data_IF_240195484139
#
_entry.id   IF_240195484139
#
_cell.length_a   1.000
_cell.length_b   1.000
_cell.length_c   1.000
_cell.angle_alpha   90.00
_cell.angle_beta   90.00
_cell.angle_gamma   90.00
#
_symmetry.space_group_name_H-M   'P 1'
#
loop_
_entity.id
_entity.type
_entity.pdbx_description
1 polymer ?
#
# COMPACT_ATOMS: atom_id res chain seq x y z
N UNK A 1 -4.63 17.14 78.10
CA UNK A 1 -5.50 17.01 76.60
C UNK A 1 -5.52 18.51 75.81
N UNK A 2 -5.24 18.69 74.50
CA UNK A 2 -5.61 20.41 73.66
C UNK A 2 -6.17 19.61 72.62
N UNK A 3 -7.32 20.44 72.67
CA UNK A 3 -8.46 20.63 71.21
C UNK A 3 -7.88 21.25 70.03
N UNK A 4 -8.26 19.95 68.75
CA UNK A 4 -7.22 20.43 67.44
C UNK A 4 -8.83 21.24 67.01
N UNK A 5 -8.55 22.39 66.51
CA UNK A 5 -9.13 23.16 65.49
C UNK A 5 -8.84 23.18 64.36
N UNK A 6 -10.03 23.13 63.49
CA UNK A 6 -9.85 22.18 62.32
C UNK A 6 -9.81 23.77 61.67
N UNK A 7 -8.96 23.84 60.51
CA UNK A 7 -8.37 24.89 59.63
C UNK A 7 -9.77 24.75 58.13
N UNK A 8 -10.18 25.44 57.83
CA UNK A 8 -11.37 25.31 56.41
C UNK A 8 -10.45 25.83 55.24
N UNK A 9 -9.90 24.42 54.18
CA UNK A 9 -9.28 25.28 52.94
C UNK A 9 -10.56 25.54 52.07
N UNK A 10 -10.34 27.14 51.52
CA UNK A 10 -10.80 27.43 50.86
C UNK A 10 -10.94 27.02 49.02
N UNK A 11 -11.75 26.16 48.30
CA UNK A 11 -12.03 26.09 47.21
C UNK A 11 -11.81 27.22 46.56
N UNK A 12 -10.19 26.63 45.36
CA UNK A 12 -10.40 28.02 44.81
C UNK A 12 -10.99 27.49 43.49
N UNK A 13 -11.63 28.98 42.58
CA UNK A 13 -12.27 28.91 41.60
C UNK A 13 -11.83 28.46 40.59
N UNK A 14 -12.18 27.00 39.46
CA UNK A 14 -11.45 26.99 38.30
C UNK A 14 -11.45 28.22 37.17
N UNK A 15 -10.21 28.46 36.31
CA UNK A 15 -10.52 29.15 35.38
C UNK A 15 -11.95 28.56 34.60
N UNK A 16 -12.30 29.47 34.13
CA UNK A 16 -13.38 29.38 32.51
C UNK A 16 -12.72 28.44 31.49
N UNK A 17 -13.20 27.45 30.63
CA UNK A 17 -12.10 27.20 29.76
C UNK A 17 -12.54 28.25 28.66
N UNK A 18 -11.76 28.98 28.02
CA UNK A 18 -11.87 30.04 26.72
C UNK A 18 -12.28 28.82 25.68
N UNK A 19 -13.32 29.18 25.11
CA UNK A 19 -13.87 28.71 23.55
C UNK A 19 -12.69 28.58 22.45
N UNK A 20 -12.25 27.53 22.07
CA UNK A 20 -11.27 27.20 21.34
C UNK A 20 -12.09 27.16 19.67
N UNK A 21 -12.28 28.33 19.28
CA UNK A 21 -12.69 28.29 17.75
C UNK A 21 -12.15 27.20 17.14
N UNK A 22 -12.58 25.92 16.71
CA UNK A 22 -12.39 25.43 15.78
C UNK A 22 -12.39 25.71 14.35
N UNK A 23 -11.16 25.26 13.71
CA UNK A 23 -10.94 26.00 12.43
C UNK A 23 -12.25 25.26 11.64
N UNK A 24 -12.84 26.20 10.64
CA UNK A 24 -13.89 25.71 9.93
C UNK A 24 -13.40 24.52 8.89
N UNK A 25 -14.11 23.38 8.51
CA UNK A 25 -13.17 22.46 8.05
C UNK A 25 -13.29 23.15 6.46
N UNK A 26 -11.80 22.70 5.70
CA UNK A 26 -11.93 23.59 4.72
C UNK A 26 -12.37 22.74 3.70
N UNK A 27 -13.13 23.34 2.75
CA UNK A 27 -13.87 22.84 1.80
C UNK A 27 -13.21 21.75 1.14
N UNK A 28 -13.96 20.60 1.01
CA UNK A 28 -13.22 19.72 -0.06
C UNK A 28 -13.55 19.70 -1.53
N UNK A 29 -11.96 19.94 -2.07
CA UNK A 29 -12.52 20.56 -3.78
C UNK A 29 -13.04 19.61 -3.88
N UNK A 30 -14.16 20.08 -5.41
CA UNK A 30 -15.02 19.27 -6.22
C UNK A 30 -14.01 18.33 -6.91
N UNK A 31 -14.55 17.29 -7.33
CA UNK A 31 -13.94 15.85 -7.74
C UNK A 31 -13.52 16.14 -8.86
N UNK A 32 -13.95 17.33 -10.15
CA UNK A 32 -13.14 17.77 -11.25
C UNK A 32 -12.01 18.14 -10.95
N UNK A 33 -11.66 18.94 -9.81
CA UNK A 33 -10.99 19.91 -9.38
C UNK A 33 -9.45 18.86 -9.46
N UNK A 34 -9.97 17.80 -8.31
CA UNK A 34 -9.05 16.87 -8.04
C UNK A 34 -8.71 15.67 -9.31
N UNK A 35 -9.18 15.43 -10.03
CA UNK A 35 -8.72 14.72 -11.53
C UNK A 35 -7.79 15.61 -11.90
N UNK A 36 -8.07 16.56 -11.95
CA UNK A 36 -7.15 18.14 -12.87
C UNK A 36 -5.90 18.11 -12.14
N UNK A 37 -5.92 18.21 -10.83
CA UNK A 37 -4.80 18.18 -9.71
C UNK A 37 -3.80 17.18 -10.29
N UNK A 38 -4.61 15.68 -10.30
CA UNK A 38 -3.83 14.11 -10.16
C UNK A 38 -3.11 13.96 -11.77
N UNK A 39 -4.08 14.96 -12.93
CA UNK A 39 -3.84 15.01 -14.63
C UNK A 39 -2.34 16.00 -14.31
N UNK A 40 -1.96 16.90 -13.28
CA UNK A 40 -0.81 18.00 -13.22
C UNK A 40 -0.24 17.20 -12.96
N UNK A 41 -0.08 16.52 -11.97
CA UNK A 41 0.87 15.76 -11.31
C UNK A 41 1.67 14.73 -11.83
N UNK A 42 0.62 14.10 -13.06
CA UNK A 42 1.36 12.80 -13.69
C UNK A 42 2.34 13.77 -14.47
N UNK A 43 1.94 14.65 -15.23
CA UNK A 43 2.67 15.32 -16.09
C UNK A 43 3.85 16.05 -15.49
N UNK A 44 4.12 16.32 -14.56
CA UNK A 44 5.13 16.93 -13.60
C UNK A 44 6.31 15.34 -12.94
N UNK A 45 5.54 14.41 -12.52
CA UNK A 45 5.95 13.48 -12.56
C UNK A 45 6.76 12.29 -13.66
N UNK A 46 5.87 12.83 -14.77
CA UNK A 46 6.79 12.59 -15.95
C UNK A 46 8.15 12.68 -16.63
N UNK A 47 8.21 14.68 -15.70
CA UNK A 47 9.56 14.88 -16.96
C UNK A 47 10.54 15.33 -15.63
N UNK A 48 10.59 14.08 -14.44
CA UNK A 48 11.48 14.06 -13.12
C UNK A 48 12.05 12.43 -13.02
N UNK A 49 13.48 12.57 -13.78
CA UNK A 49 13.97 11.08 -13.88
C UNK A 49 14.17 10.29 -12.63
N UNK A 50 14.82 11.47 -11.37
CA UNK A 50 14.95 10.23 -10.39
C UNK A 50 13.98 10.48 -9.60
N UNK A 51 13.43 8.91 -8.82
CA UNK A 51 12.80 8.22 -8.21
C UNK A 51 12.56 8.96 -6.87
N UNK A 52 13.40 9.51 -5.90
CA UNK A 52 13.68 10.00 -5.00
C UNK A 52 12.94 11.69 -5.30
N UNK A 53 13.52 12.20 -6.42
CA UNK A 53 12.67 13.90 -6.74
C UNK A 53 11.70 13.61 -7.11
N UNK A 54 10.58 12.01 -7.75
CA UNK A 54 9.54 11.77 -7.59
C UNK A 54 8.34 12.09 -6.66
N UNK A 55 9.42 11.27 -5.49
CA UNK A 55 8.56 11.16 -4.41
C UNK A 55 8.64 12.49 -3.39
N UNK A 56 9.64 12.92 -3.61
CA UNK A 56 9.54 14.43 -3.13
C UNK A 56 8.00 15.65 -3.55
N UNK A 57 8.21 15.48 -5.08
CA UNK A 57 7.28 15.98 -5.41
C UNK A 57 5.86 15.88 -5.08
N UNK A 58 6.02 14.12 -4.97
CA UNK A 58 4.67 13.68 -4.44
C UNK A 58 4.13 14.59 -3.07
N UNK A 59 5.29 14.17 -2.21
CA UNK A 59 4.90 14.50 -0.62
C UNK A 59 4.46 16.51 -0.60
N UNK A 60 4.90 17.59 -1.61
CA UNK A 60 4.59 18.29 -2.06
C UNK A 60 3.78 18.99 -2.62
N UNK A 61 3.31 17.92 -3.45
CA UNK A 61 1.85 18.24 -4.31
C UNK A 61 0.59 17.56 -3.56
N UNK A 62 1.05 17.05 -3.02
CA UNK A 62 -0.73 15.70 -2.27
C UNK A 62 -0.89 16.32 -1.25
N UNK A 63 -1.67 17.01 -0.86
CA UNK A 63 -1.95 17.95 0.53
C UNK A 63 -2.26 16.95 1.91
N UNK A 64 -1.85 16.29 2.83
CA UNK A 64 -1.92 15.46 3.58
C UNK A 64 -1.19 13.80 3.80
N UNK A 65 -2.06 12.76 4.64
CA UNK A 65 -1.54 12.28 4.86
C UNK A 65 -1.02 11.24 3.40
N UNK A 66 0.35 10.83 3.01
CA UNK A 66 0.62 10.26 1.72
C UNK A 66 0.79 9.46 2.07
N UNK A 67 0.73 7.96 2.01
CA UNK A 67 1.17 6.34 2.17
C UNK A 67 1.62 5.58 0.95
N UNK A 68 2.31 4.40 1.39
CA UNK A 68 2.88 3.42 0.50
C UNK A 68 2.44 2.20 1.15
N UNK A 69 2.03 1.38 0.51
CA UNK A 69 1.74 -0.33 0.76
C UNK A 69 2.52 -1.01 0.40
N UNK A 70 4.15 -1.67 1.03
CA UNK A 70 4.84 -2.32 0.15
C UNK A 70 4.14 -3.79 0.32
N UNK A 71 4.36 -4.71 -0.51
CA UNK A 71 4.25 -6.39 -0.66
C UNK A 71 5.49 -6.91 -0.75
N UNK A 72 6.62 -6.03 -0.44
CA UNK A 72 8.46 -6.67 -0.14
C UNK A 72 8.55 -7.57 -1.14
N UNK A 73 8.00 -7.20 -2.25
CA UNK A 73 8.41 -7.62 -3.85
C UNK A 73 9.76 -6.40 -4.22
N UNK A 74 10.57 -6.75 -5.23
CA UNK A 74 11.39 -5.87 -5.85
C UNK A 74 11.17 -4.34 -5.92
N UNK A 75 9.84 -4.35 -6.66
CA UNK A 75 9.70 -3.14 -6.94
C UNK A 75 9.39 -2.47 -5.43
N UNK A 76 8.68 -2.69 -4.70
CA UNK A 76 8.39 -2.27 -3.42
C UNK A 76 9.86 -1.78 -3.07
N UNK A 77 10.76 -2.82 -2.82
CA UNK A 77 11.77 -2.57 -2.17
C UNK A 77 12.79 -1.42 -2.74
N UNK A 78 12.56 -1.00 -4.18
CA UNK A 78 13.43 -0.02 -4.98
C UNK A 78 12.65 1.36 -4.54
N UNK A 79 11.20 1.38 -4.27
CA UNK A 79 10.87 2.48 -3.59
C UNK A 79 10.91 2.90 -2.23
N UNK A 80 10.61 2.01 -1.48
CA UNK A 80 11.03 2.01 -0.02
C UNK A 80 12.38 2.22 0.66
N UNK A 81 13.50 2.00 -0.67
CA UNK A 81 14.79 2.30 -0.63
C UNK A 81 14.71 3.87 -0.82
N UNK A 82 13.97 4.30 -2.07
CA UNK A 82 13.68 6.00 -2.48
C UNK A 82 13.52 6.84 -1.07
N UNK A 83 12.51 6.14 -0.70
CA UNK A 83 11.46 6.77 0.57
C UNK A 83 12.63 7.15 1.79
N UNK A 84 13.58 6.15 2.32
CA UNK A 84 14.46 6.33 2.97
C UNK A 84 15.38 7.08 2.68
N UNK A 85 15.97 6.92 1.34
CA UNK A 85 16.95 8.17 0.97
C UNK A 85 16.21 9.68 0.59
N UNK A 86 15.25 9.70 0.10
CA UNK A 86 15.08 11.02 0.04
C UNK A 86 14.49 11.92 1.34
N UNK A 87 14.15 11.49 2.39
CA UNK A 87 13.42 12.27 3.02
C UNK A 87 12.00 11.77 3.38
N UNK A 88 11.50 11.68 1.93
CA UNK A 88 9.81 11.65 2.03
C UNK A 88 8.89 11.49 3.38
N UNK A 89 8.10 12.09 3.42
CA UNK A 89 7.39 12.15 4.78
C UNK A 89 6.05 11.32 4.22
N UNK A 90 6.42 10.16 3.99
CA UNK A 90 5.48 8.99 3.02
C UNK A 90 5.42 7.84 4.74
N UNK A 91 4.22 7.42 5.02
CA UNK A 91 3.29 6.29 6.24
C UNK A 91 3.84 5.31 5.27
N UNK A 92 4.55 4.10 5.88
CA UNK A 92 4.67 2.93 5.18
C UNK A 92 3.58 1.42 5.94
N UNK A 93 3.49 1.34 4.73
CA UNK A 93 2.44 -0.02 5.53
C UNK A 93 2.71 -1.24 4.45
N UNK A 94 2.81 -2.43 5.26
CA UNK A 94 2.40 -3.77 4.61
C UNK A 94 1.03 -4.55 4.89
N UNK A 95 0.99 -5.46 4.51
CA UNK A 95 -0.56 -6.43 4.65
C UNK A 95 0.04 -7.66 4.93
N UNK A 96 0.56 -8.08 6.42
CA UNK A 96 0.25 -9.67 6.99
C UNK A 96 -1.15 -10.67 6.34
N UNK A 97 -0.77 -11.05 5.70
CA UNK A 97 -2.32 -11.85 5.18
C UNK A 97 -2.38 -13.16 6.29
N UNK A 98 -1.41 -13.17 7.22
CA UNK A 98 -1.55 -14.53 8.04
C UNK A 98 -0.82 -15.87 7.13
N UNK A 99 -0.76 -15.79 5.99
CA UNK A 99 -0.22 -16.75 5.08
C UNK A 99 1.47 -16.24 3.83
N UNK A 100 2.06 -15.52 4.63
CA UNK A 100 3.47 -14.92 3.97
C UNK A 100 4.44 -16.31 3.76
N UNK A 101 5.59 -16.16 3.03
CA UNK A 101 6.62 -17.01 3.17
C UNK A 101 7.41 -16.55 4.53
N UNK A 102 8.42 -17.18 5.63
CA UNK A 102 8.97 -16.48 6.25
C UNK A 102 10.04 -15.66 5.71
N UNK A 103 10.73 -16.16 4.23
CA UNK A 103 11.65 -14.99 3.83
C UNK A 103 10.97 -13.53 3.55
N UNK A 104 9.57 -13.39 3.36
CA UNK A 104 8.91 -12.40 3.31
C UNK A 104 8.96 -11.42 4.51
N UNK A 105 8.60 -12.17 5.82
CA UNK A 105 8.51 -11.36 6.80
C UNK A 105 10.30 -10.96 7.62
N UNK A 106 10.90 -11.91 6.96
CA UNK A 106 12.82 -11.79 7.49
C UNK A 106 13.01 -10.73 6.51
N UNK A 107 12.22 -9.92 5.09
CA UNK A 107 12.99 -9.08 4.06
C UNK A 107 11.82 -7.62 4.87
N UNK A 108 10.79 -7.52 5.70
CA UNK A 108 10.33 -6.80 6.26
C UNK A 108 11.27 -6.35 7.16
N UNK A 109 11.71 -7.28 8.57
CA UNK A 109 12.60 -6.95 9.57
C UNK A 109 14.08 -5.92 8.65
N UNK A 110 14.45 -6.97 7.96
CA UNK A 110 16.04 -6.53 7.04
C UNK A 110 15.47 -5.13 6.40
N UNK A 111 14.24 -4.43 6.03
CA UNK A 111 14.37 -3.70 5.77
C UNK A 111 14.31 -2.64 6.89
N UNK A 112 13.44 -2.79 7.85
CA UNK A 112 13.28 -1.89 8.92
C UNK A 112 14.27 -1.79 9.34
N UNK A 113 15.24 -2.74 9.51
CA UNK A 113 16.84 -2.41 10.59
C UNK A 113 17.68 -1.78 9.58
N UNK A 114 17.53 -1.84 8.04
CA UNK A 114 18.29 -1.09 7.26
C UNK A 114 18.17 0.32 7.12
N UNK A 115 16.77 0.67 7.04
CA UNK A 115 16.64 2.04 6.81
C UNK A 115 16.06 2.49 8.64
N UNK A 116 16.19 2.18 9.41
CA UNK A 116 15.57 2.59 10.69
C UNK A 116 13.79 3.44 10.37
N UNK A 117 13.56 2.55 9.34
CA UNK A 117 11.68 3.09 9.48
C UNK A 117 11.24 1.68 10.27
N UNK A 118 9.59 2.36 10.77
CA UNK A 118 8.89 1.50 11.06
C UNK A 118 7.83 1.56 10.32
N UNK A 119 7.77 0.31 9.64
CA UNK A 119 6.89 -0.09 8.58
C UNK A 119 5.24 -0.98 9.44
N UNK A 120 4.32 0.06 9.24
CA UNK A 120 2.94 -0.32 9.90
C UNK A 120 2.69 -1.61 9.49
N UNK A 121 2.26 -2.88 10.17
CA UNK A 121 1.73 -4.05 9.99
C UNK A 121 0.25 -4.09 9.95
N UNK A 122 -0.39 -3.96 8.66
CA UNK A 122 -2.23 -4.08 8.74
C UNK A 122 -2.45 -6.17 8.72
N UNK A 123 -3.13 -6.34 9.83
CA UNK A 123 -3.91 -7.64 9.80
C UNK A 123 -4.86 -7.82 9.12
N UNK A 124 -5.72 -9.00 8.88
CA UNK A 124 -7.09 -9.16 8.68
C UNK A 124 -7.83 -9.30 10.16
N UNK A 125 -9.49 -8.96 10.19
CA UNK A 125 -9.65 -9.39 11.35
C UNK A 125 -10.22 -10.90 11.72
N UNK A 126 -9.81 -11.11 12.49
CA UNK A 126 -10.06 -12.37 13.52
C UNK A 126 -10.99 -13.00 13.11
N UNK A 127 -12.10 -12.32 13.36
CA UNK A 127 -13.25 -12.92 13.44
C UNK A 127 -13.75 -13.24 11.47
N UNK A 128 -13.56 -12.53 11.26
CA UNK A 128 -13.44 -13.04 9.20
C UNK A 128 -12.86 -14.02 8.94
N UNK A 129 -11.86 -14.03 9.50
CA UNK A 129 -10.91 -15.20 9.19
C UNK A 129 -11.65 -16.40 9.57
N UNK A 130 -11.77 -16.68 10.73
CA UNK A 130 -12.59 -18.07 11.42
C UNK A 130 -13.58 -17.93 10.73
N UNK A 131 -14.48 -17.18 10.31
CA UNK A 131 -15.82 -17.49 9.48
C UNK A 131 -15.38 -18.01 8.18
N UNK A 132 -14.72 -17.70 7.59
CA UNK A 132 -14.08 -17.63 6.05
C UNK A 132 -13.59 -19.51 6.12
N UNK A 133 -12.53 -19.41 6.96
CA UNK A 133 -12.26 -21.17 7.15
C UNK A 133 -13.20 -21.91 7.51
N UNK A 134 -14.63 -21.43 8.67
CA UNK A 134 -15.53 -22.24 9.19
C UNK A 134 -16.15 -22.56 7.91
N UNK A 135 -16.06 -21.95 6.75
CA UNK A 135 -17.12 -22.53 5.97
C UNK A 135 -16.56 -23.01 4.43
N UNK A 136 -15.44 -22.38 4.48
CA UNK A 136 -14.70 -22.72 2.65
C UNK A 136 -13.74 -24.12 3.15
N UNK A 137 -13.14 -23.99 4.66
CA UNK A 137 -12.26 -24.70 4.88
C UNK A 137 -10.70 -23.88 4.78
N UNK A 138 -9.47 -24.41 5.46
CA UNK A 138 -8.42 -23.87 5.71
C UNK A 138 -8.12 -23.56 4.26
N UNK A 139 -8.20 -24.51 2.92
CA UNK A 139 -7.97 -24.55 1.28
C UNK A 139 -8.55 -24.06 0.60
N UNK A 140 -9.84 -23.57 1.40
CA UNK A 140 -10.99 -23.65 0.01
C UNK A 140 -10.75 -22.60 -0.47
N UNK A 141 -9.66 -21.18 -0.63
CA UNK A 141 -9.57 -20.77 -1.60
C UNK A 141 -8.74 -21.66 -2.82
N UNK A 142 -8.89 -22.64 -2.72
CA UNK A 142 -8.52 -23.22 -3.88
C UNK A 142 -9.42 -24.18 -4.89
N UNK A 143 -10.68 -23.71 -3.97
CA UNK A 143 -12.14 -25.03 -4.77
C UNK A 143 -12.58 -24.11 -6.37
N UNK A 144 -13.00 -22.74 -5.56
CA UNK A 144 -13.63 -21.75 -7.06
C UNK A 144 -12.74 -20.34 -6.85
N UNK A 145 -12.77 -20.03 -8.20
CA UNK A 145 -11.99 -18.24 -8.70
C UNK A 145 -12.80 -17.26 -7.10
N UNK A 146 -14.07 -17.30 -7.24
CA UNK A 146 -15.09 -17.12 -5.97
C UNK A 146 -14.82 -17.13 -4.20
N UNK A 147 -13.90 -18.17 -4.31
CA UNK A 147 -13.71 -18.56 -2.72
C UNK A 147 -12.33 -18.00 -2.93
N UNK A 148 -11.45 -17.86 -3.97
CA UNK A 148 -9.78 -17.10 -3.50
C UNK A 148 -10.24 -15.57 -3.65
N UNK A 149 -11.10 -15.26 -4.29
CA UNK A 149 -11.44 -13.61 -4.55
C UNK A 149 -11.88 -13.45 -2.55
N UNK A 150 -12.75 -13.68 -2.54
CA UNK A 150 -13.35 -14.03 -0.84
C UNK A 150 -12.21 -14.00 -0.27
N UNK A 151 -11.14 -14.84 0.19
CA UNK A 151 -10.38 -14.80 1.07
C UNK A 151 -9.29 -13.71 0.85
N UNK A 152 -9.11 -13.54 -0.58
CA UNK A 152 -8.18 -12.00 -0.69
C UNK A 152 -9.04 -10.79 -0.35
N UNK A 153 -10.40 -10.94 -0.20
CA UNK A 153 -11.08 -9.69 -0.19
C UNK A 153 -10.72 -9.74 1.32
N UNK A 154 -10.66 -10.51 2.36
CA UNK A 154 -10.68 -10.49 3.77
C UNK A 154 -9.47 -10.51 4.15
N UNK A 155 -8.50 -11.14 3.84
CA UNK A 155 -7.13 -10.91 4.22
C UNK A 155 -6.03 -9.99 3.72
N UNK A 156 -6.68 -9.13 2.78
CA UNK A 156 -5.85 -7.90 1.34
C UNK A 156 -6.51 -6.75 1.72
N UNK A 157 -8.03 -7.11 1.09
CA UNK A 157 -9.12 -5.69 0.57
C UNK A 157 -9.26 -4.97 1.42
N UNK A 158 -9.62 -5.28 2.92
CA UNK A 158 -10.26 -4.57 3.91
C UNK A 158 -9.29 -4.41 4.65
N UNK A 159 -8.37 -4.98 4.97
CA UNK A 159 -7.00 -4.41 5.61
C UNK A 159 -6.47 -3.07 5.00
N UNK A 160 -6.24 -3.42 3.50
CA UNK A 160 -5.70 -2.06 2.83
C UNK A 160 -6.77 -0.70 2.74
N UNK A 161 -8.65 -1.31 2.66
CA UNK A 161 -9.03 -0.14 3.13
C UNK A 161 -8.85 0.80 4.23
N UNK A 162 -8.61 -0.17 5.48
CA UNK A 162 -8.31 0.35 6.67
C UNK A 162 -7.41 1.30 6.96
N UNK A 163 -6.25 0.70 5.96
CA UNK A 163 -4.51 1.39 5.75
C UNK A 163 -4.49 3.03 5.37
N UNK A 164 -5.81 3.18 4.46
CA UNK A 164 -5.82 3.92 3.19
C UNK A 164 -6.97 5.27 4.09
N UNK A 165 -7.40 4.60 5.07
CA UNK A 165 -8.68 5.11 5.80
C UNK A 165 -8.06 6.80 5.75
N UNK A 166 -8.40 8.02 5.38
CA UNK A 166 -7.80 9.38 5.85
C UNK A 166 -6.63 9.71 4.88
N UNK A 167 -6.00 8.97 4.18
CA UNK A 167 -5.05 8.97 3.25
C UNK A 167 -5.77 9.96 2.08
N UNK A 168 -4.57 11.15 1.38
CA UNK A 168 -4.90 11.83 0.47
C UNK A 168 -3.99 11.06 -0.88
N UNK A 169 -3.14 10.49 -0.62
CA UNK A 169 -1.79 9.81 -1.37
C UNK A 169 -1.57 8.37 -1.11
N UNK A 170 -1.77 7.60 -2.43
CA UNK A 170 -1.43 6.12 -2.12
C UNK A 170 -0.42 6.01 -3.01
N UNK A 171 0.91 6.00 -2.94
CA UNK A 171 2.20 5.10 -3.38
C UNK A 171 2.47 3.76 -3.56
N UNK A 172 2.39 3.27 -4.60
CA UNK A 172 2.24 1.59 -5.27
C UNK A 172 4.04 1.46 -6.14
N UNK A 173 4.14 0.29 -6.50
CA UNK A 173 5.54 0.05 -6.71
C UNK A 173 4.80 -0.39 -7.75
N UNK A 174 3.82 -0.49 -9.25
CA UNK A 174 3.09 -0.67 -10.19
C UNK A 174 4.67 -0.36 -11.27
N UNK A 175 4.61 -1.06 -12.61
CA UNK A 175 5.38 -0.50 -13.41
C UNK A 175 4.31 -1.19 -14.69
N UNK A 176 4.66 -0.45 -15.39
CA UNK A 176 3.78 -0.29 -17.36
C UNK A 176 3.71 -1.46 -17.94
N UNK A 177 5.36 -2.58 -17.82
CA UNK A 177 5.48 -3.65 -18.17
C UNK A 177 4.95 -5.22 -17.23
N UNK A 178 4.69 -4.77 -16.30
CA UNK A 178 4.47 -6.06 -15.31
C UNK A 178 3.02 -6.27 -15.91
N UNK A 179 2.56 -6.28 -16.93
CA UNK A 179 1.17 -6.71 -17.57
C UNK A 179 0.56 -5.85 -18.87
N UNK A 180 -0.20 -6.22 -19.97
CA UNK A 180 -0.48 -5.93 -20.91
C UNK A 180 -1.65 -4.70 -20.31
N UNK A 181 -2.30 -5.01 -19.40
CA UNK A 181 -3.57 -3.98 -18.72
C UNK A 181 -3.07 -2.86 -18.15
N UNK A 182 -1.37 -2.61 -17.74
CA UNK A 182 -0.80 -1.50 -17.02
C UNK A 182 -0.16 -0.77 -18.47
N UNK A 183 0.00 -1.39 -19.36
CA UNK A 183 0.61 -0.24 -20.67
C UNK A 183 0.49 0.95 -20.33
N UNK A 184 -0.55 1.59 -19.86
CA UNK A 184 -0.72 2.98 -20.43
C UNK A 184 -1.15 3.44 -18.74
N UNK A 185 -0.33 2.96 -17.74
CA UNK A 185 -0.82 3.57 -16.52
C UNK A 185 -0.06 4.70 -15.69
N UNK A 186 -0.93 5.45 -15.74
CA UNK A 186 -0.44 6.52 -15.29
C UNK A 186 0.89 6.73 -14.16
N UNK A 187 1.61 7.88 -13.80
CA UNK A 187 1.99 8.33 -12.74
C UNK A 187 1.10 8.52 -11.57
N UNK A 188 0.03 9.57 -11.83
CA UNK A 188 -0.47 9.76 -10.68
C UNK A 188 -2.66 9.90 -11.51
N UNK A 189 -3.06 9.69 -10.90
CA UNK A 189 -4.44 9.48 -11.10
C UNK A 189 -5.05 9.52 -9.58
N UNK A 190 -6.64 10.09 -10.16
CA UNK A 190 -7.53 10.05 -8.91
C UNK A 190 -8.19 8.79 -8.92
N UNK A 191 -8.25 8.11 -7.55
CA UNK A 191 -9.14 7.06 -7.43
C UNK A 191 -10.44 7.10 -7.11
N UNK A 192 -11.07 7.47 -7.69
CA UNK A 192 -12.66 8.26 -6.99
C UNK A 192 -13.29 7.03 -6.15
N UNK A 193 -13.00 5.63 -6.18
CA UNK A 193 -13.53 4.47 -5.06
C UNK A 193 -13.04 4.43 -3.83
N UNK A 194 -11.55 5.01 -4.04
CA UNK A 194 -10.82 5.07 -2.37
C UNK A 194 -10.60 6.51 -2.15
N UNK A 195 -11.09 8.16 -2.96
CA UNK A 195 -11.25 8.93 -2.74
C UNK A 195 -9.53 9.99 -2.63
N UNK A 196 -8.70 9.40 -2.96
CA UNK A 196 -7.48 9.82 -3.21
C UNK A 196 -6.82 9.82 -4.26
N UNK A 197 -5.46 10.29 -4.49
CA UNK A 197 -4.21 10.17 -5.44
C UNK A 197 -3.81 9.00 -5.37
N UNK A 198 -3.83 8.14 -6.62
CA UNK A 198 -2.79 6.90 -6.54
C UNK A 198 -1.84 7.18 -7.74
N UNK A 199 -0.45 6.50 -6.90
CA UNK A 199 0.72 7.61 -7.03
C UNK A 199 1.78 5.71 -7.73
N UNK A 200 2.04 6.13 -9.29
CA UNK A 200 3.20 5.03 -8.93
C UNK A 200 4.42 5.79 -9.57
N UNK A 201 5.47 5.88 -8.56
CA UNK A 201 6.32 6.44 -9.43
C UNK A 201 7.71 6.01 -10.06
N UNK A 202 7.27 4.74 -9.83
CA UNK A 202 7.99 3.86 -11.07
C UNK A 202 7.49 2.71 -12.12
N UNK A 203 6.71 3.99 -12.65
CA UNK A 203 5.52 3.61 -13.76
C UNK A 203 6.09 3.10 -15.11
N UNK A 204 6.73 3.58 -15.53
CA UNK A 204 7.91 3.82 -16.16
C UNK A 204 8.95 3.09 -16.69
N UNK A 205 9.79 2.47 -15.60
CA UNK A 205 10.97 1.79 -15.47
C UNK A 205 10.52 0.19 -16.11
N UNK A 206 11.90 -0.26 -16.90
CA UNK A 206 12.27 -1.11 -17.17
C UNK A 206 12.36 -2.00 -15.81
N UNK A 207 12.59 -3.33 -16.26
CA UNK A 207 12.75 -4.57 -15.17
C UNK A 207 14.72 -4.67 -15.07
N UNK A 208 14.98 -4.23 -16.27
CA UNK A 208 16.62 -4.04 -16.33
C UNK A 208 16.92 -2.54 -15.33
N UNK A 209 15.92 -1.20 -16.00
CA UNK A 209 16.18 -0.23 -14.83
C UNK A 209 16.15 -0.17 -12.85
N UNK A 210 15.21 -1.34 -12.65
CA UNK A 210 15.09 -1.78 -11.72
C UNK A 210 15.98 -2.97 -11.32
N UNK A 211 16.46 -3.58 -11.93
CA UNK A 211 17.79 -4.09 -10.91
C UNK A 211 18.67 -3.62 -11.02
N UNK A 212 18.99 -2.92 -11.46
CA UNK A 212 19.89 -1.80 -11.73
C UNK A 212 20.35 -1.24 -10.44
N UNK A 213 18.68 -0.14 -10.46
CA UNK A 213 19.10 0.24 -9.24
C UNK A 213 19.30 -0.39 -7.83
N UNK A 214 18.22 -1.66 -8.10
CA UNK A 214 18.35 -2.59 -6.20
C UNK A 214 19.85 -2.88 -5.92
N UNK A 215 20.46 -2.97 -7.26
CA UNK A 215 21.63 -3.77 -7.38
C UNK A 215 22.80 -2.30 -7.01
N UNK A 216 22.80 -1.04 -7.21
CA UNK A 216 23.49 0.10 -6.85
C UNK A 216 23.38 0.24 -5.71
N UNK A 217 22.52 0.53 -5.19
CA UNK A 217 22.02 0.91 -3.59
C UNK A 217 21.66 -0.16 -2.48
N UNK A 218 22.33 -1.24 -2.99
CA UNK A 218 22.44 -2.73 -1.92
C UNK A 218 20.68 -2.90 -1.24
N UNK A 219 20.20 -2.69 -2.15
CA UNK A 219 18.45 -3.01 -1.62
C UNK A 219 18.22 -4.06 -1.04
N UNK A 220 18.13 -4.45 -0.21
CA UNK A 220 17.23 -5.64 0.76
C UNK A 220 16.06 -6.17 -0.24
N UNK A 221 16.15 -7.29 -0.56
CA UNK A 221 15.68 -8.30 -1.71
C UNK A 221 14.86 -9.29 -1.21
N UNK A 222 13.75 -10.00 -1.50
CA UNK A 222 13.35 -11.66 -0.95
C UNK A 222 14.05 -12.30 -1.66
N UNK A 223 15.01 -13.26 -0.88
CA UNK A 223 15.48 -14.22 -1.41
C UNK A 223 14.90 -15.33 -2.49
N UNK A 224 13.58 -15.06 -2.52
CA UNK A 224 13.00 -15.90 -2.83
C UNK A 224 12.78 -15.63 -4.49
N UNK A 225 13.37 -14.17 -4.74
CA UNK A 225 13.42 -13.73 -6.32
C UNK A 225 14.42 -14.84 -6.67
N UNK A 226 16.02 -15.09 -5.93
CA UNK A 226 16.64 -16.12 -6.62
C UNK A 226 16.45 -17.36 -6.56
N UNK A 227 15.35 -17.85 -6.53
CA UNK A 227 14.86 -19.22 -6.13
C UNK A 227 13.33 -19.07 -7.56
N UNK A 228 13.35 -18.68 -8.34
CA UNK A 228 12.44 -18.53 -9.16
C UNK A 228 11.18 -18.33 -8.82
N UNK A 229 11.06 -17.53 -7.77
CA UNK A 229 10.12 -16.67 -7.74
C UNK A 229 9.65 -15.03 -7.95
N UNK A 230 9.85 -14.71 -9.29
CA UNK A 230 9.28 -13.35 -9.83
C UNK A 230 8.23 -12.62 -9.20
N UNK A 231 7.16 -13.66 -9.01
CA UNK A 231 6.10 -12.77 -8.35
C UNK A 231 5.74 -13.32 -6.85
N UNK A 232 6.26 -12.61 -5.85
CA UNK A 232 5.31 -13.88 -4.52
C UNK A 232 4.14 -12.67 -3.92
N UNK A 233 3.70 -14.09 -3.26
CA UNK A 233 2.28 -13.73 -2.75
C UNK A 233 2.02 -14.33 -1.51
N UNK A 234 1.27 -14.51 -0.95
CA UNK A 234 0.91 -15.49 0.04
C UNK A 234 1.28 -17.27 -0.48
N UNK A 235 2.02 -17.74 0.62
CA UNK A 235 3.17 -18.83 0.34
C UNK A 235 1.69 -19.85 -0.57
N UNK A 236 0.75 -20.43 -0.01
CA UNK A 236 -0.30 -21.39 -0.51
C UNK A 236 -0.68 -20.76 -2.04
N UNK A 237 -0.77 -20.04 -2.31
CA UNK A 237 -1.26 -19.18 -3.78
C UNK A 237 0.45 -18.67 -4.64
N UNK A 238 1.42 -19.11 -4.21
CA UNK A 238 2.67 -18.93 -5.04
C UNK A 238 3.69 -20.06 -5.00
N UNK A 239 4.31 -20.58 -6.73
CA UNK A 239 5.17 -21.31 -6.80
C UNK A 239 6.36 -20.50 -7.93
N UNK A 240 7.36 -21.50 -7.36
CA UNK A 240 8.41 -20.83 -8.62
C UNK A 240 8.24 -21.20 -9.66
N UNK A 241 8.23 -20.59 -10.63
CA UNK A 241 8.20 -20.48 -12.16
C UNK A 241 9.58 -21.27 -13.17
N UNK A 242 9.30 -21.75 -13.99
CA UNK A 242 10.30 -23.00 -15.22
C UNK A 242 10.58 -21.83 -15.70
N UNK A 243 11.88 -22.05 -16.32
CA UNK A 243 12.72 -21.67 -17.53
C UNK A 243 10.91 -21.11 -18.54
N UNK A 244 11.29 -20.14 -18.81
CA UNK A 244 10.19 -19.32 -20.38
C UNK A 244 8.95 -19.35 -19.88
N UNK A 245 8.42 -19.85 -19.06
CA UNK A 245 6.92 -19.60 -18.24
C UNK A 245 6.61 -17.66 -18.02
N UNK A 246 5.44 -17.12 -18.07
CA UNK A 246 5.27 -16.16 -17.48
C UNK A 246 5.67 -15.92 -16.38
N UNK A 247 6.28 -14.05 -16.05
CA UNK A 247 6.63 -13.97 -14.27
C UNK A 247 5.28 -14.30 -13.49
N UNK A 248 4.18 -14.12 -13.88
CA UNK A 248 3.17 -14.27 -12.76
C UNK A 248 2.20 -15.91 -13.06
N UNK A 249 3.02 -16.74 -13.99
CA UNK A 249 2.35 -18.25 -13.91
C UNK A 249 2.34 -19.12 -12.53
N UNK A 250 3.52 -18.57 -11.89
CA UNK A 250 2.98 -18.73 -10.15
C UNK A 250 2.20 -18.10 -9.34
N UNK A 251 1.55 -17.71 -9.43
CA UNK A 251 0.27 -17.29 -8.89
C UNK A 251 -0.62 -17.90 -9.26
N UNK A 252 -1.45 -18.39 -7.91
CA UNK A 252 -2.76 -19.04 -8.35
C UNK A 252 -2.72 -20.28 -9.78
N UNK A 253 -1.45 -20.60 -10.22
CA UNK A 253 -0.75 -21.79 -11.33
C UNK A 253 -2.21 -22.73 -11.52
N UNK A 254 -2.94 -22.73 -10.41
CA UNK A 254 -4.54 -23.74 -10.68
C UNK A 254 -6.08 -23.17 -11.38
N UNK A 255 -5.26 -22.12 -11.20
CA UNK A 255 -6.26 -21.05 -11.99
C UNK A 255 -6.05 -21.47 -13.38
N UNK A 256 -7.40 -21.30 -14.73
CA UNK A 256 -7.26 -20.15 -16.12
C UNK A 256 -6.65 -18.71 -16.08
N UNK A 257 -5.84 -18.61 -17.17
CA UNK A 257 -5.34 -16.99 -16.94
C UNK A 257 -5.96 -15.90 -17.38
N UNK A 258 -7.46 -16.24 -17.79
CA UNK A 258 -8.36 -14.93 -17.70
C UNK A 258 -8.97 -14.36 -16.26
N UNK A 259 -8.53 -15.16 -15.02
CA UNK A 259 -8.87 -14.58 -13.82
C UNK A 259 -7.82 -14.43 -12.91
N UNK A 260 -6.71 -14.16 -12.96
CA UNK A 260 -5.15 -14.30 -12.08
C UNK A 260 -4.68 -12.69 -12.17
N UNK A 261 -5.91 -11.80 -11.27
CA UNK A 261 -5.55 -11.09 -10.65
C UNK A 261 -6.52 -10.61 -9.38
N UNK A 262 -5.05 -9.82 -8.00
CA UNK A 262 -5.57 -9.94 -7.06
C UNK A 262 -6.48 -8.79 -7.40
N UNK A 263 -7.57 -8.52 -6.27
CA UNK A 263 -8.03 -7.24 -6.22
C UNK A 263 -7.93 -6.17 -5.61
N UNK A 264 -6.49 -6.14 -5.43
CA UNK A 264 -6.34 -4.72 -4.85
C UNK A 264 -5.92 -3.75 -5.89
N UNK A 265 -5.87 -3.96 -6.97
CA UNK A 265 -5.46 -3.04 -8.03
C UNK A 265 -6.42 -3.00 -9.13
N UNK A 266 -7.51 -4.04 -9.46
CA UNK A 266 -8.11 -4.35 -10.19
C UNK A 266 -9.58 -4.13 -9.70
N UNK A 267 -10.11 -2.74 -9.81
CA UNK A 267 -11.41 -1.91 -9.86
C UNK A 267 -11.88 -2.01 -11.07
N UNK A 268 -13.17 -2.17 -10.94
CA UNK A 268 -13.57 -2.26 -12.72
C UNK A 268 -13.75 -1.21 -12.64
N UNK A 269 -13.41 -0.40 -14.04
CA UNK A 269 -13.51 0.92 -14.29
C UNK A 269 -15.03 1.37 -14.53
N UNK A 270 -15.64 2.56 -13.94
CA UNK A 270 -16.63 3.08 -13.85
C UNK A 270 -16.56 3.19 -15.23
N UNK A 271 -17.64 2.64 -16.18
CA UNK A 271 -18.11 3.39 -17.51
C UNK A 271 -18.35 5.10 -17.41
N UNK A 272 -17.62 5.70 -18.25
CA UNK A 272 -17.80 6.83 -18.50
C UNK A 272 -19.44 6.46 -18.90
N UNK A 273 -20.00 7.09 -18.40
CA UNK A 273 -21.57 7.77 -18.45
C UNK A 273 -21.46 8.35 -19.85
N UNK A 274 -21.61 7.97 -21.07
CA UNK A 274 -21.58 8.67 -22.29
C UNK A 274 -22.68 9.54 -22.03
N UNK A 275 -22.63 10.96 -21.92
CA UNK A 275 -23.23 12.16 -22.38
C UNK A 275 -23.39 12.29 -23.64
#
# INVERSE_FOLDING_TARGET
MPTKTSAGRGAKAAPSAGATLRPAPLSRPAPADLVAEALALDRRLAAIDSLEDRLVEITRSVPGRVTFSTSLGIEDQAVLNAIAASGAQIDVFTLDTGRHFPETLDTLEASENRYGLNIRVMFPDAREVEELVARDGIYGFRLAVENRKACCDIRKVRPLKRALQGAAGWVTGLRREQSAGRAHMPFASWDAADGLVKLNPIADWSLEQLEAYVAANNVPVNPLHARGFPSIGCQPCTRAIKPGEDIRAGRWWWENEDGKECGLHNRPRQKEAAA
#
